data_IF_568640914493
#
_entry.id   IF_568640914493
#
_cell.length_a   1.000
_cell.length_b   1.000
_cell.length_c   1.000
_cell.angle_alpha   90.00
_cell.angle_beta   90.00
_cell.angle_gamma   90.00
#
_symmetry.space_group_name_H-M   'P 1'
#
loop_
_entity.id
_entity.type
_entity.pdbx_description
1 polymer ?
#
# COMPACT_ATOMS: atom_id res chain seq x y z
N UNK A 1 20.85 5.27 -6.76
CA UNK A 1 19.99 3.98 -7.21
C UNK A 1 21.03 2.68 -7.30
N UNK A 2 20.66 2.04 -6.86
CA UNK A 2 21.15 0.26 -6.81
C UNK A 2 19.93 -0.60 -7.27
N UNK A 3 20.30 -0.83 -8.78
CA UNK A 3 19.60 -2.45 -9.71
C UNK A 3 19.60 -3.68 -9.24
N UNK A 4 18.71 -4.52 -8.54
CA UNK A 4 19.10 -5.71 -8.09
C UNK A 4 18.29 -6.39 -9.86
N UNK A 5 19.18 -7.36 -10.06
CA UNK A 5 18.91 -7.96 -11.28
C UNK A 5 18.15 -9.97 -11.03
N UNK A 6 17.25 -10.03 -11.58
CA UNK A 6 16.76 -11.48 -10.72
C UNK A 6 16.61 -12.09 -12.97
N UNK A 7 17.66 -13.15 -12.64
CA UNK A 7 17.27 -14.17 -13.78
C UNK A 7 16.75 -15.64 -13.57
N UNK A 8 15.86 -15.56 -14.41
CA UNK A 8 14.72 -16.78 -14.36
C UNK A 8 15.07 -17.45 -15.84
N UNK A 9 14.74 -19.02 -15.37
CA UNK A 9 14.86 -20.05 -16.72
C UNK A 9 13.30 -20.09 -17.01
N UNK A 10 13.37 -19.68 -18.67
CA UNK A 10 12.56 -19.51 -19.24
C UNK A 10 11.61 -21.11 -19.90
N UNK A 11 12.02 -21.87 -19.43
CA UNK A 11 11.61 -23.76 -19.32
C UNK A 11 10.71 -24.05 -18.18
N UNK A 12 11.48 -23.68 -16.66
CA UNK A 12 11.40 -24.49 -15.62
C UNK A 12 10.78 -23.27 -14.35
N UNK A 13 11.36 -21.94 -14.57
CA UNK A 13 10.14 -20.80 -14.11
C UNK A 13 11.45 -20.52 -12.64
N UNK A 14 12.12 -21.54 -12.57
CA UNK A 14 13.17 -21.36 -11.17
C UNK A 14 14.05 -20.43 -11.29
N UNK A 15 14.52 -19.73 -10.37
CA UNK A 15 15.50 -18.98 -10.05
C UNK A 15 16.89 -19.28 -10.68
N UNK A 16 17.95 -18.77 -11.43
CA UNK A 16 19.05 -19.56 -11.89
C UNK A 16 20.46 -18.83 -10.78
N UNK A 17 20.75 -19.53 -9.63
CA UNK A 17 21.81 -19.23 -9.46
C UNK A 17 21.76 -17.56 -8.58
N UNK A 18 22.97 -17.02 -7.57
CA UNK A 18 23.05 -16.05 -6.52
C UNK A 18 22.99 -14.82 -7.30
N UNK A 19 22.87 -13.64 -6.49
CA UNK A 19 22.84 -11.88 -7.37
C UNK A 19 24.08 -11.78 -7.20
N UNK A 20 24.96 -10.97 -8.52
CA UNK A 20 26.13 -10.50 -8.36
C UNK A 20 26.52 -9.18 -8.17
N UNK A 21 27.14 -8.39 -8.26
CA UNK A 21 27.43 -7.37 -7.61
C UNK A 21 28.60 -6.95 -8.86
N UNK A 22 28.44 -6.27 -9.84
CA UNK A 22 29.74 -5.53 -10.70
C UNK A 22 31.09 -6.03 -10.50
N UNK A 23 31.46 -6.79 -11.21
CA UNK A 23 32.79 -7.27 -11.24
C UNK A 23 33.31 -8.71 -11.81
N UNK A 24 32.40 -9.39 -13.27
CA UNK A 24 33.33 -10.32 -14.06
C UNK A 24 31.69 -10.75 -15.24
N UNK A 25 32.57 -10.45 -16.20
CA UNK A 25 32.59 -10.95 -17.62
C UNK A 25 30.88 -11.99 -17.78
N UNK A 26 30.08 -12.02 -18.88
CA UNK A 26 29.00 -12.97 -19.27
C UNK A 26 29.00 -12.27 -20.93
N UNK A 27 28.75 -13.51 -20.96
CA UNK A 27 28.15 -13.89 -22.77
C UNK A 27 27.40 -15.24 -23.23
N UNK A 28 26.53 -15.04 -24.21
CA UNK A 28 25.35 -15.97 -24.74
C UNK A 28 24.10 -15.94 -24.00
N UNK A 29 23.07 -15.85 -24.86
CA UNK A 29 21.12 -16.10 -24.71
C UNK A 29 20.29 -15.25 -24.90
N UNK A 30 19.05 -15.23 -25.07
CA UNK A 30 18.17 -14.41 -25.16
C UNK A 30 17.66 -13.94 -23.97
N UNK A 31 17.30 -12.99 -23.54
CA UNK A 31 16.97 -12.74 -22.22
C UNK A 31 16.29 -10.83 -22.07
N UNK A 32 14.75 -10.85 -21.12
CA UNK A 32 14.35 -10.11 -21.55
C UNK A 32 14.90 -8.76 -19.70
N UNK A 33 15.23 -7.98 -20.24
CA UNK A 33 16.09 -7.06 -19.25
C UNK A 33 14.68 -5.83 -19.02
N UNK A 34 14.42 -5.52 -17.92
CA UNK A 34 13.93 -4.16 -17.24
C UNK A 34 14.50 -3.52 -16.40
N UNK A 35 15.38 -2.93 -16.79
CA UNK A 35 16.24 -2.20 -15.80
C UNK A 35 16.77 -0.89 -17.06
N UNK A 36 16.53 0.49 -15.26
CA UNK A 36 16.92 1.48 -15.63
C UNK A 36 18.85 1.36 -15.31
N UNK A 37 19.37 1.43 -16.48
CA UNK A 37 20.97 0.62 -15.88
C UNK A 37 22.14 1.16 -15.64
N UNK A 38 23.10 0.49 -15.70
CA UNK A 38 23.85 -0.37 -16.33
C UNK A 38 24.85 -0.99 -15.14
N UNK A 39 25.06 -2.39 -15.37
CA UNK A 39 26.70 -3.00 -15.90
C UNK A 39 26.12 -4.42 -17.14
N UNK A 40 26.89 -4.59 -17.67
CA UNK A 40 27.28 -5.16 -18.91
C UNK A 40 26.80 -6.52 -19.42
N UNK A 41 26.42 -6.98 -20.39
CA UNK A 41 26.33 -9.24 -21.07
C UNK A 41 26.73 -8.93 -22.87
N UNK A 42 26.54 -10.09 -23.58
CA UNK A 42 27.33 -10.13 -25.01
C UNK A 42 26.15 -11.07 -25.69
N UNK A 43 25.52 -10.58 -26.66
CA UNK A 43 24.98 -11.00 -27.35
C UNK A 43 24.35 -9.51 -28.19
N UNK A 44 24.20 -9.89 -29.70
CA UNK A 44 23.42 -9.20 -30.37
C UNK A 44 22.29 -9.01 -30.41
N UNK A 45 21.48 -8.09 -29.91
CA UNK A 45 20.16 -8.06 -29.53
C UNK A 45 19.79 -6.14 -29.45
N UNK A 46 18.83 -5.60 -29.68
CA UNK A 46 18.42 -4.81 -29.19
C UNK A 46 17.18 -4.24 -27.88
N UNK A 47 17.86 -3.20 -27.01
CA UNK A 47 17.68 -2.61 -25.85
C UNK A 47 16.60 -1.81 -25.91
N UNK A 48 15.37 -1.41 -25.44
CA UNK A 48 14.60 -0.13 -25.24
C UNK A 48 14.27 0.15 -23.65
N UNK A 49 14.48 1.06 -23.83
CA UNK A 49 14.68 2.03 -22.37
C UNK A 49 13.54 3.42 -22.45
N UNK A 50 12.65 2.92 -21.78
CA UNK A 50 11.12 3.62 -22.20
C UNK A 50 10.92 4.50 -21.17
N UNK A 51 11.47 5.59 -21.10
CA UNK A 51 11.03 6.92 -20.54
C UNK A 51 9.29 7.48 -21.41
N UNK A 52 8.44 7.39 -20.63
CA UNK A 52 7.27 7.80 -21.10
C UNK A 52 7.13 8.99 -22.14
N UNK A 53 6.88 8.96 -23.23
CA UNK A 53 6.88 10.06 -24.78
C UNK A 53 7.11 9.31 -25.77
N UNK A 54 6.28 9.32 -27.26
CA UNK A 54 6.49 8.97 -28.21
C UNK A 54 7.66 8.74 -29.13
N UNK A 55 8.57 8.13 -29.35
CA UNK A 55 9.65 8.02 -30.19
C UNK A 55 11.39 7.90 -29.25
N UNK A 56 11.69 6.46 -29.32
CA UNK A 56 12.81 5.76 -29.34
C UNK A 56 13.85 5.90 -30.22
N UNK A 57 14.67 6.63 -29.86
CA UNK A 57 16.04 6.75 -31.11
C UNK A 57 17.08 5.61 -30.66
N UNK A 58 17.33 4.68 -31.25
CA UNK A 58 18.02 3.72 -31.44
C UNK A 58 19.66 4.17 -31.69
N UNK A 59 20.51 3.57 -30.91
CA UNK A 59 21.86 3.69 -30.80
C UNK A 59 23.17 3.04 -31.01
N UNK A 60 23.48 2.50 -32.13
CA UNK A 60 24.53 1.20 -32.26
C UNK A 60 25.86 1.58 -32.14
N UNK A 61 26.31 0.66 -30.80
CA UNK A 61 27.51 0.62 -30.77
C UNK A 61 28.43 0.05 -31.59
N UNK A 62 29.76 1.00 -31.79
CA UNK A 62 30.44 0.31 -33.26
C UNK A 62 31.89 -0.28 -32.30
N UNK A 63 32.22 0.48 -31.12
CA UNK A 63 33.09 -0.29 -30.17
C UNK A 63 33.22 -0.35 -28.89
N UNK A 64 34.09 -0.62 -27.95
CA UNK A 64 34.06 -0.65 -26.85
C UNK A 64 34.30 0.78 -26.22
N UNK A 65 33.34 0.76 -24.63
CA UNK A 65 33.59 2.36 -24.33
C UNK A 65 32.83 2.75 -23.39
N UNK A 66 32.82 4.47 -23.03
CA UNK A 66 31.78 4.51 -22.29
C UNK A 66 30.56 4.60 -22.72
N UNK A 67 29.48 5.17 -22.19
CA UNK A 67 28.32 5.36 -22.70
C UNK A 67 28.66 6.73 -23.32
N UNK A 68 28.84 7.63 -22.52
CA UNK A 68 28.81 9.19 -22.68
C UNK A 68 30.36 9.37 -23.85
N UNK A 69 30.58 8.69 -24.24
CA UNK A 69 32.02 8.75 -25.50
C UNK A 69 30.97 8.85 -26.89
N UNK A 70 30.62 9.87 -27.24
CA UNK A 70 30.17 9.89 -28.63
C UNK A 70 30.75 9.15 -29.95
N UNK A 71 32.01 8.78 -29.81
CA UNK A 71 32.71 7.98 -30.19
C UNK A 71 33.05 6.81 -30.54
N UNK A 72 31.93 5.90 -29.90
CA UNK A 72 31.63 4.52 -29.59
C UNK A 72 30.36 4.77 -29.74
N UNK A 73 29.60 5.40 -30.46
CA UNK A 73 28.49 5.34 -31.43
C UNK A 73 28.05 5.09 -33.20
N UNK A 74 27.48 4.51 -33.93
CA UNK A 74 27.91 4.81 -34.90
C UNK A 74 27.23 6.62 -35.45
N UNK A 75 26.48 7.04 -34.88
CA UNK A 75 26.32 8.43 -35.16
C UNK A 75 27.35 9.68 -34.96
N UNK A 76 28.38 9.34 -33.97
CA UNK A 76 29.06 10.47 -33.35
C UNK A 76 28.73 10.92 -32.46
N UNK A 77 27.35 10.89 -31.89
CA UNK A 77 26.90 11.31 -30.52
C UNK A 77 26.74 10.21 -29.48
N UNK A 78 27.14 10.81 -28.19
CA UNK A 78 26.45 9.67 -27.56
C UNK A 78 24.75 9.87 -27.50
N UNK A 79 24.41 8.74 -26.46
CA UNK A 79 22.84 8.62 -26.39
C UNK A 79 22.59 9.77 -25.37
N UNK A 80 21.66 9.95 -25.28
CA UNK A 80 20.91 11.22 -24.67
C UNK A 80 19.46 11.26 -24.27
N UNK A 81 18.48 11.65 -23.26
CA UNK A 81 17.03 11.50 -23.27
C UNK A 81 16.74 9.83 -23.23
N UNK A 82 15.53 9.63 -24.32
CA UNK A 82 15.17 7.97 -24.19
C UNK A 82 15.83 7.79 -25.19
N UNK A 83 16.04 6.31 -25.32
CA UNK A 83 17.10 5.63 -26.52
C UNK A 83 16.69 4.27 -26.32
N UNK A 84 17.14 3.79 -27.15
CA UNK A 84 17.26 2.39 -27.57
C UNK A 84 18.82 1.78 -27.48
N UNK A 85 19.43 0.93 -27.44
CA UNK A 85 20.97 0.62 -27.66
C UNK A 85 20.83 -0.39 -28.43
N UNK A 86 21.32 -0.90 -29.22
CA UNK A 86 22.06 -2.19 -29.89
C UNK A 86 23.70 -1.95 -29.99
N UNK A 87 23.85 -3.23 -28.92
CA UNK A 87 25.39 -3.55 -29.08
C UNK A 87 25.82 -5.01 -29.78
N UNK A 88 26.64 -4.54 -30.63
CA UNK A 88 26.92 -6.37 -30.90
C UNK A 88 28.28 -7.07 -30.27
N UNK A 89 28.13 -8.46 -30.52
CA UNK A 89 28.82 -9.19 -29.90
C UNK A 89 30.08 -8.89 -29.48
N UNK A 90 31.16 -8.67 -28.87
CA UNK A 90 31.95 -8.57 -28.27
C UNK A 90 32.17 -6.95 -28.16
N UNK A 91 31.15 -6.01 -28.17
CA UNK A 91 31.59 -4.56 -27.80
C UNK A 91 31.06 -4.68 -26.38
N UNK A 92 31.82 -4.09 -25.36
CA UNK A 92 31.48 -3.43 -23.94
C UNK A 92 31.10 -2.10 -23.63
N UNK A 93 29.87 -1.62 -23.02
CA UNK A 93 29.53 -0.05 -22.43
C UNK A 93 29.70 -0.17 -21.34
N UNK A 94 30.74 0.85 -20.62
CA UNK A 94 30.50 1.21 -19.59
C UNK A 94 29.79 2.11 -19.05
N UNK A 95 28.80 2.19 -18.03
CA UNK A 95 28.29 3.21 -17.61
C UNK A 95 28.46 3.77 -16.27
N UNK A 96 29.33 4.92 -16.37
CA UNK A 96 30.09 5.89 -15.35
C UNK A 96 29.03 7.10 -15.04
N UNK A 97 27.59 6.41 -14.58
CA UNK A 97 27.06 7.36 -13.78
C UNK A 97 27.07 7.38 -12.61
N UNK A 98 26.96 8.90 -12.35
CA UNK A 98 26.82 9.28 -11.19
C UNK A 98 25.19 9.77 -11.12
N UNK A 99 24.33 8.60 -10.55
CA UNK A 99 22.80 8.58 -10.53
C UNK A 99 22.33 9.67 -9.75
N UNK A 100 22.45 11.18 -10.17
CA UNK A 100 22.03 12.22 -9.19
C UNK A 100 21.05 12.19 -9.94
N UNK A 101 19.48 11.52 -9.35
CA UNK A 101 18.39 11.36 -9.82
C UNK A 101 17.27 11.91 -8.44
N UNK A 102 17.35 13.53 -9.10
CA UNK A 102 16.15 14.34 -8.62
C UNK A 102 15.12 14.14 -8.70
N UNK A 103 14.91 12.61 -9.04
CA UNK A 103 13.40 12.34 -8.93
C UNK A 103 12.83 11.63 -7.22
N UNK A 104 11.75 11.73 -6.45
CA UNK A 104 11.36 11.52 -5.83
C UNK A 104 11.23 10.01 -5.58
N UNK A 105 11.54 9.22 -5.78
CA UNK A 105 11.75 7.30 -5.96
C UNK A 105 12.68 7.50 -4.93
N UNK A 106 11.76 6.64 -4.01
CA UNK A 106 12.75 5.70 -2.68
C UNK A 106 13.33 4.52 -3.60
N UNK A 107 14.92 4.42 -3.00
CA UNK A 107 15.48 2.86 -3.81
C UNK A 107 14.89 1.68 -2.45
N UNK A 108 14.36 0.58 -2.95
CA UNK A 108 13.88 -0.22 -1.96
C UNK A 108 15.11 -1.19 -1.46
N UNK A 109 15.86 -1.50 -0.33
CA UNK A 109 16.83 -2.18 0.05
C UNK A 109 16.58 -3.82 0.69
N UNK A 110 17.03 -4.64 -0.14
CA UNK A 110 16.38 -6.49 0.03
C UNK A 110 17.43 -6.86 0.92
N UNK A 111 17.37 -7.32 2.85
CA UNK A 111 18.34 -7.80 3.05
C UNK A 111 18.56 -9.58 2.33
N UNK A 112 19.74 -9.95 2.36
CA UNK A 112 20.05 -10.95 2.05
C UNK A 112 20.71 -12.37 3.57
N UNK A 113 21.02 -11.23 4.32
CA UNK A 113 21.55 -11.73 5.62
C UNK A 113 21.24 -11.16 7.44
N UNK A 114 21.25 -11.46 8.51
CA UNK A 114 20.95 -11.10 9.39
C UNK A 114 22.44 -10.12 9.75
N UNK A 115 22.15 -8.65 10.15
CA UNK A 115 22.94 -7.80 10.57
C UNK A 115 22.65 -6.39 10.94
N UNK A 116 23.75 -5.54 11.08
CA UNK A 116 23.60 -4.06 10.94
C UNK A 116 23.22 -3.62 9.76
N UNK A 117 22.42 -2.15 10.25
CA UNK A 117 21.24 -1.60 8.62
C UNK A 117 22.51 -1.35 8.10
N UNK A 118 24.05 -0.46 8.80
CA UNK A 118 25.20 -0.02 7.93
C UNK A 118 25.58 -0.89 7.59
N UNK A 119 25.75 -2.29 7.55
CA UNK A 119 26.84 -3.52 7.44
C UNK A 119 26.13 -3.87 5.60
N UNK A 120 26.97 -3.28 5.20
CA UNK A 120 26.70 -3.04 3.62
C UNK A 120 26.53 -4.66 3.04
N UNK A 121 27.54 -5.58 3.45
CA UNK A 121 27.00 -7.06 3.28
C UNK A 121 25.77 -7.46 3.35
N UNK A 122 25.22 -6.81 4.35
CA UNK A 122 24.08 -7.36 4.12
C UNK A 122 22.85 -7.68 3.24
N UNK A 123 23.33 -6.49 2.70
CA UNK A 123 22.13 -6.52 1.32
C UNK A 123 22.13 -6.89 0.01
N UNK A 124 21.35 -6.91 -0.96
CA UNK A 124 21.80 -7.19 -2.16
C UNK A 124 21.84 -5.86 -2.60
N UNK A 125 23.28 -6.03 -3.62
CA UNK A 125 23.89 -4.94 -4.13
C UNK A 125 25.22 -4.88 -3.54
N UNK A 126 25.23 -5.02 -1.96
CA UNK A 126 26.66 -4.92 -1.52
C UNK A 126 26.51 -2.90 -1.18
N UNK A 127 25.72 -2.62 -0.92
CA UNK A 127 25.09 -0.99 -0.43
C UNK A 127 24.66 -1.10 0.88
N UNK A 128 24.73 -0.20 1.50
CA UNK A 128 24.27 -0.12 3.18
C UNK A 128 23.22 1.23 2.87
N UNK A 129 21.74 0.99 3.31
CA UNK A 129 20.87 1.93 3.15
C UNK A 129 21.26 3.28 3.18
N UNK A 130 20.84 4.33 2.46
CA UNK A 130 21.68 5.97 2.62
C UNK A 130 20.50 6.78 1.56
N UNK A 131 20.29 8.17 2.04
CA UNK A 131 19.37 8.78 1.46
C UNK A 131 17.78 8.14 1.87
N UNK A 132 16.53 8.55 1.08
CA UNK A 132 15.31 8.26 1.08
C UNK A 132 15.28 6.54 0.33
N UNK A 133 15.03 5.55 1.76
CA UNK A 133 14.97 4.45 1.36
C UNK A 133 13.62 3.82 1.90
N UNK A 134 13.56 2.57 1.24
CA UNK A 134 12.89 1.55 1.61
C UNK A 134 13.47 0.47 2.22
N UNK A 135 13.07 -0.38 3.31
CA UNK A 135 12.92 -1.64 3.26
C UNK A 135 12.56 -2.89 2.91
N UNK A 136 13.15 -4.35 2.53
CA UNK A 136 12.38 -5.72 2.92
C UNK A 136 13.40 -6.20 3.39
N UNK A 137 13.00 -7.12 4.76
CA UNK A 137 13.65 -7.82 5.67
C UNK A 137 12.72 -8.99 5.21
N UNK A 138 13.46 -10.04 4.71
CA UNK A 138 12.48 -11.64 4.40
C UNK A 138 12.53 -12.35 6.09
N UNK A 139 11.80 -13.29 5.91
CA UNK A 139 11.57 -14.43 6.62
C UNK A 139 13.18 -14.91 7.31
N UNK A 140 13.09 -14.86 8.33
CA UNK A 140 14.48 -15.70 9.36
C UNK A 140 15.63 -15.18 9.02
N UNK A 141 15.84 -13.59 8.28
CA UNK A 141 16.26 -12.59 8.56
C UNK A 141 16.24 -11.57 9.79
N UNK A 142 17.31 -11.46 10.35
CA UNK A 142 17.15 -10.14 11.30
C UNK A 142 18.01 -8.89 10.96
N UNK A 143 17.17 -7.72 10.96
CA UNK A 143 18.22 -6.37 10.78
C UNK A 143 18.49 -5.99 12.68
N UNK A 144 19.39 -5.51 12.53
CA UNK A 144 18.99 -4.61 13.76
C UNK A 144 19.89 -2.97 13.35
N UNK A 145 18.97 -2.37 13.75
CA UNK A 145 19.21 -0.91 14.11
C UNK A 145 19.46 -0.18 15.37
N UNK A 146 21.31 -0.54 15.64
CA UNK A 146 21.77 -0.18 16.84
C UNK A 146 21.87 1.40 17.37
N UNK A 147 21.90 1.63 18.22
CA UNK A 147 21.95 3.30 19.09
C UNK A 147 20.50 3.69 19.28
N UNK A 148 20.37 5.01 19.55
CA UNK A 148 19.25 5.54 19.98
C UNK A 148 18.64 6.34 19.10
N UNK A 149 18.80 6.62 18.05
CA UNK A 149 18.22 7.08 16.64
C UNK A 149 18.57 6.65 15.16
N UNK A 150 17.63 6.36 14.49
CA UNK A 150 17.57 6.20 12.93
C UNK A 150 17.50 7.77 12.18
N UNK A 151 19.05 8.19 11.68
CA UNK A 151 19.24 9.71 11.37
C UNK A 151 18.62 9.62 9.83
N UNK A 152 18.63 8.02 9.40
CA UNK A 152 18.12 8.35 7.83
C UNK A 152 16.40 8.61 7.62
N UNK A 153 15.63 8.91 6.24
CA UNK A 153 14.00 8.52 6.08
C UNK A 153 14.01 7.63 5.89
N UNK A 154 13.75 6.72 6.75
CA UNK A 154 13.10 5.02 5.94
C UNK A 154 11.51 5.43 6.12
N UNK A 155 11.26 5.21 4.31
CA UNK A 155 9.70 5.50 3.89
C UNK A 155 9.01 4.80 4.00
N UNK A 156 9.60 3.24 4.08
CA UNK A 156 8.42 2.29 4.22
C UNK A 156 10.06 1.10 4.86
N UNK A 157 9.22 -0.11 5.73
CA UNK A 157 9.97 -0.94 6.11
C UNK A 157 8.96 -2.73 6.01
N UNK A 158 9.06 -3.24 5.26
CA UNK A 158 7.77 -4.44 5.20
C UNK A 158 8.62 -5.53 5.91
N UNK A 159 8.83 -6.11 7.10
CA UNK A 159 9.19 -6.95 7.53
C UNK A 159 8.67 -8.17 7.85
N UNK A 160 9.22 -9.26 7.41
CA UNK A 160 8.53 -10.69 7.50
C UNK A 160 9.64 -11.47 7.78
N UNK A 161 10.73 -11.15 7.90
CA UNK A 161 11.46 -11.61 9.26
C UNK A 161 12.03 -10.48 10.69
N UNK A 162 12.71 -10.26 11.19
CA UNK A 162 13.03 -9.50 12.40
C UNK A 162 13.64 -7.95 12.26
N UNK A 163 12.80 -6.74 12.90
CA UNK A 163 12.79 -5.80 12.72
C UNK A 163 13.65 -5.59 14.34
N UNK A 164 15.14 -5.27 14.86
CA UNK A 164 15.46 -4.89 16.14
C UNK A 164 16.18 -3.39 16.47
N UNK A 165 15.36 -2.84 17.24
CA UNK A 165 15.68 -1.67 17.53
C UNK A 165 16.34 -1.24 18.90
N UNK A 166 17.50 -0.53 18.71
CA UNK A 166 17.77 0.69 19.71
C UNK A 166 18.54 -0.30 20.72
N UNK A 167 19.20 -1.13 20.19
CA UNK A 167 20.41 -2.09 21.14
C UNK A 167 21.34 -0.79 21.74
N UNK A 168 21.62 -0.87 22.61
CA UNK A 168 22.57 -0.15 23.12
C UNK A 168 22.14 1.13 23.67
N UNK A 169 20.86 1.72 23.69
CA UNK A 169 20.05 3.20 24.16
C UNK A 169 19.17 2.76 24.93
N UNK A 170 18.67 3.71 25.76
CA UNK A 170 17.23 3.92 26.61
C UNK A 170 16.39 4.05 25.75
N UNK A 171 16.10 4.66 24.76
CA UNK A 171 15.35 5.12 23.62
C UNK A 171 15.69 4.84 22.29
N UNK A 172 14.93 4.46 21.50
CA UNK A 172 15.04 4.29 20.17
C UNK A 172 14.05 5.62 19.51
N UNK A 173 14.68 6.88 18.43
CA UNK A 173 13.86 7.46 17.87
C UNK A 173 14.03 7.72 16.24
N UNK A 174 13.47 8.06 15.81
CA UNK A 174 12.83 7.92 14.02
C UNK A 174 12.97 9.76 14.23
N UNK A 175 13.75 10.10 13.27
CA UNK A 175 14.30 11.09 12.70
C UNK A 175 13.38 11.56 11.69
N UNK A 176 12.63 10.59 11.06
CA UNK A 176 11.56 10.98 9.67
C UNK A 176 10.45 10.38 9.96
N UNK A 177 9.27 10.31 9.61
CA UNK A 177 8.06 9.67 9.85
C UNK A 177 8.39 7.75 8.93
N UNK A 178 8.35 6.92 9.66
CA UNK A 178 8.51 5.42 8.71
C UNK A 178 6.81 4.88 9.11
N UNK A 179 6.39 4.15 7.98
CA UNK A 179 5.72 3.22 7.65
C UNK A 179 6.14 1.97 7.85
N UNK A 180 6.06 1.23 8.85
CA UNK A 180 6.58 -0.22 9.39
C UNK A 180 5.13 -1.13 9.11
N UNK A 181 5.74 -2.31 8.74
CA UNK A 181 4.46 -3.11 8.01
C UNK A 181 5.01 -4.50 8.41
N UNK A 182 4.53 -5.11 9.63
CA UNK A 182 5.11 -6.07 10.36
C UNK A 182 4.36 -7.18 9.72
N UNK A 183 4.65 -8.21 8.69
CA UNK A 183 3.73 -9.33 7.98
C UNK A 183 4.18 -10.32 8.51
N UNK A 184 3.28 -11.72 8.16
CA UNK A 184 2.98 -12.63 9.01
C UNK A 184 4.17 -13.46 8.96
N UNK A 185 4.23 -13.98 10.69
CA UNK A 185 5.83 -14.58 11.15
C UNK A 185 6.96 -13.37 11.14
N UNK A 186 6.68 -12.15 11.12
CA UNK A 186 7.50 -10.82 11.11
C UNK A 186 7.72 -10.44 12.09
N UNK A 187 8.39 -9.65 12.96
CA UNK A 187 8.75 -9.66 14.53
C UNK A 187 9.26 -7.85 14.51
N UNK A 188 8.81 -7.24 15.36
CA UNK A 188 9.55 -5.83 15.26
C UNK A 188 9.96 -5.98 16.94
N UNK A 189 11.50 -5.86 17.10
CA UNK A 189 12.18 -6.24 18.36
C UNK A 189 12.19 -4.88 18.88
N UNK A 190 11.53 -4.48 20.24
CA UNK A 190 12.53 -3.44 21.16
C UNK A 190 13.56 -4.07 21.90
N UNK A 191 15.10 -3.66 21.59
CA UNK A 191 16.25 -3.95 22.61
C UNK A 191 16.34 -2.20 23.25
N UNK A 192 15.59 -0.90 23.29
CA UNK A 192 15.97 -0.25 24.35
C UNK A 192 15.89 -0.59 25.79
N UNK A 193 16.86 0.30 26.31
CA UNK A 193 16.39 -0.14 28.14
C UNK A 193 15.50 0.00 29.13
N UNK A 194 14.18 1.24 28.22
CA UNK A 194 13.33 1.91 28.83
C UNK A 194 12.35 0.69 28.30
N UNK A 195 12.28 0.38 27.01
CA UNK A 195 10.75 0.22 26.37
C UNK A 195 10.27 0.87 25.67
N UNK A 196 10.85 2.17 25.32
CA UNK A 196 10.49 3.53 24.81
C UNK A 196 10.92 3.80 23.16
N UNK A 197 9.51 3.54 21.99
CA UNK A 197 10.08 3.88 21.02
C UNK A 197 9.47 5.61 20.84
N UNK A 198 10.23 6.34 20.46
CA UNK A 198 9.41 8.02 19.82
C UNK A 198 9.58 8.12 18.18
N UNK A 199 8.49 8.34 17.62
CA UNK A 199 8.45 8.18 16.45
C UNK A 199 7.53 10.11 16.17
N UNK A 200 8.00 10.90 15.00
CA UNK A 200 7.21 11.84 14.86
C UNK A 200 5.89 11.70 14.22
N UNK A 201 5.01 12.91 13.88
CA UNK A 201 3.79 13.05 13.50
C UNK A 201 3.87 12.10 12.15
N UNK A 202 2.54 11.49 11.60
CA UNK A 202 2.41 10.94 10.32
C UNK A 202 3.23 9.76 10.22
N UNK A 203 3.63 9.03 11.58
CA UNK A 203 4.30 7.55 11.12
C UNK A 203 3.71 6.91 11.75
N UNK A 204 3.11 5.34 10.96
CA UNK A 204 2.49 3.94 11.49
C UNK A 204 2.87 2.82 10.92
N UNK A 205 2.72 2.24 12.40
CA UNK A 205 3.08 0.92 12.67
C UNK A 205 1.85 -0.07 12.33
N UNK A 206 1.89 -0.80 11.19
CA UNK A 206 0.92 -1.91 10.60
C UNK A 206 1.47 -3.13 11.43
N UNK A 207 0.69 -4.25 12.24
CA UNK A 207 1.47 -5.55 12.25
C UNK A 207 -0.41 -6.52 11.77
N UNK A 208 0.70 -7.27 10.93
CA UNK A 208 -0.96 -8.06 10.20
C UNK A 208 -1.11 -9.23 11.51
N UNK A 209 -1.75 -10.20 10.25
CA UNK A 209 -2.64 -11.30 11.31
C UNK A 209 -0.75 -12.39 11.39
N UNK A 210 -0.98 -12.78 12.47
CA UNK A 210 0.86 -13.57 12.25
C UNK A 210 2.06 -13.09 12.34
N UNK A 211 2.30 -11.60 12.47
CA UNK A 211 3.11 -10.93 12.95
C UNK A 211 3.50 -10.15 14.25
N UNK A 212 4.44 -10.11 14.74
CA UNK A 212 4.02 -9.92 16.42
C UNK A 212 5.00 -8.26 17.04
N UNK A 213 5.43 -8.35 17.62
CA UNK A 213 6.26 -7.47 19.08
C UNK A 213 6.73 -8.46 19.42
N UNK A 214 8.23 -8.01 19.40
CA UNK A 214 9.41 -9.02 20.63
C UNK A 214 9.19 -8.76 21.60
N UNK A 215 8.83 -7.34 22.19
CA UNK A 215 8.98 -7.01 23.61
C UNK A 215 7.31 -6.26 23.79
N UNK A 216 7.46 -7.28 25.25
CA UNK A 216 6.14 -6.54 25.74
C UNK A 216 6.05 -5.29 26.32
N UNK A 217 5.07 -4.59 26.50
CA UNK A 217 5.18 -2.89 27.21
C UNK A 217 5.99 -1.82 26.97
N UNK A 218 6.39 -2.35 25.10
CA UNK A 218 7.14 -1.10 24.42
C UNK A 218 6.25 -0.22 24.58
N UNK A 219 6.26 1.42 24.90
CA UNK A 219 5.72 2.54 24.98
C UNK A 219 5.98 3.08 23.40
N UNK A 220 5.09 3.39 22.36
CA UNK A 220 5.60 3.89 21.51
C UNK A 220 4.55 5.37 21.31
N UNK A 221 5.32 6.89 21.34
CA UNK A 221 5.65 7.95 21.51
C UNK A 221 5.71 8.77 20.49
N UNK A 222 4.80 10.02 20.22
CA UNK A 222 4.88 10.88 19.52
C UNK A 222 5.70 11.94 19.95
N UNK A 223 6.50 12.62 19.17
CA UNK A 223 7.57 13.53 19.23
C UNK A 223 7.10 14.81 18.20
N UNK A 224 6.97 15.91 19.07
CA UNK A 224 6.76 17.04 17.97
C UNK A 224 7.40 17.85 18.67
N UNK A 225 7.97 18.97 17.81
CA UNK A 225 9.15 19.62 18.21
C UNK A 225 10.19 19.65 19.12
N UNK A 226 10.29 18.31 19.48
CA UNK A 226 11.59 17.86 20.16
C UNK A 226 10.82 17.61 21.74
N UNK A 227 9.29 17.87 21.58
CA UNK A 227 8.94 17.66 23.20
C UNK A 227 8.01 16.50 22.84
N UNK A 228 8.24 15.13 23.98
CA UNK A 228 7.14 13.76 23.97
C UNK A 228 5.38 14.10 24.10
N UNK A 229 4.84 13.97 23.05
CA UNK A 229 3.46 14.24 23.15
C UNK A 229 2.33 12.98 23.60
N UNK A 230 1.35 12.65 23.13
CA UNK A 230 0.67 11.30 23.07
C UNK A 230 1.71 10.25 23.55
N UNK A 231 1.30 8.90 24.38
CA UNK A 231 1.88 8.25 23.87
C UNK A 231 0.88 6.97 24.44
N UNK A 232 1.40 5.24 23.85
CA UNK A 232 0.08 4.17 23.48
C UNK A 232 1.23 3.17 23.74
N UNK A 233 0.84 2.27 25.04
CA UNK A 233 1.65 1.14 25.67
C UNK A 233 1.04 -0.01 24.66
N UNK A 234 2.28 -0.95 24.15
CA UNK A 234 1.83 -2.33 23.62
C UNK A 234 0.89 -3.06 24.72
N UNK A 235 0.36 -3.78 24.51
CA UNK A 235 -0.59 -4.66 25.42
C UNK A 235 -0.69 -5.79 24.96
N UNK A 236 -0.58 -6.05 23.48
CA UNK A 236 -0.78 -7.34 23.20
C UNK A 236 1.17 -7.08 22.01
N UNK A 237 1.13 -8.74 21.68
CA UNK A 237 2.75 -9.07 21.04
C UNK A 237 2.15 -9.72 20.26
N UNK A 238 1.22 -10.01 19.45
CA UNK A 238 0.90 -10.26 18.25
C UNK A 238 -0.22 -9.62 17.80
N UNK A 239 -0.02 -9.29 16.28
CA UNK A 239 -1.32 -8.95 15.57
C UNK A 239 -2.63 -9.28 15.00
N UNK A 240 -3.40 -9.22 14.46
CA UNK A 240 -3.36 -7.72 13.82
C UNK A 240 -3.97 -6.51 14.98
N UNK A 241 -3.19 -5.65 14.65
CA UNK A 241 -2.90 -4.56 14.86
C UNK A 241 -1.94 -3.33 14.17
N UNK A 242 -3.19 -1.90 14.35
CA UNK A 242 -2.56 -0.63 13.71
C UNK A 242 -2.63 0.85 14.88
N UNK A 243 -1.07 1.15 14.77
CA UNK A 243 -0.83 2.54 15.30
C UNK A 243 -0.76 3.31 13.99
N UNK A 244 -1.33 4.48 14.35
CA UNK A 244 -0.42 5.69 13.53
C UNK A 244 -0.87 7.12 14.55
N UNK A 245 0.30 7.75 14.39
CA UNK A 245 0.96 9.05 14.79
C UNK A 245 0.43 10.12 14.00
N UNK A 246 -0.81 10.67 14.54
CA UNK A 246 -1.37 11.81 13.54
C UNK A 246 -0.98 12.92 13.63
N UNK A 247 -1.04 13.65 12.33
CA UNK A 247 -0.59 14.91 12.10
C UNK A 247 -0.54 16.23 12.99
N UNK A 248 -2.00 15.96 13.99
CA UNK A 248 -2.24 16.72 14.94
C UNK A 248 -1.79 16.14 16.29
N UNK A 249 -0.88 15.49 15.98
CA UNK A 249 -0.05 14.92 17.81
C UNK A 249 -1.00 13.79 18.45
N UNK A 250 -1.88 13.42 18.01
CA UNK A 250 -2.72 12.25 18.59
C UNK A 250 -1.96 10.77 18.06
N UNK A 251 -2.21 10.49 18.84
CA UNK A 251 -2.38 8.66 18.59
C UNK A 251 -3.27 8.29 18.57
N UNK A 252 -3.58 7.13 16.90
CA UNK A 252 -4.86 5.91 17.08
C UNK A 252 -4.54 4.85 17.11
N UNK A 253 -5.06 4.10 17.85
CA UNK A 253 -5.15 2.61 17.40
C UNK A 253 -6.03 1.70 17.43
N UNK A 254 -6.05 0.54 16.54
CA UNK A 254 -7.05 -0.31 16.34
C UNK A 254 -6.57 -1.98 16.54
N UNK A 255 -7.73 -2.55 16.88
CA UNK A 255 -6.72 -4.18 16.80
C UNK A 255 -7.42 -4.89 15.63
N UNK A 256 -6.93 -3.90 14.63
CA UNK A 256 -7.07 -4.74 13.62
C UNK A 256 -6.03 -3.82 12.17
N UNK A 257 -5.79 -4.59 11.59
CA UNK A 257 -5.09 -3.84 10.15
C UNK A 257 -6.02 -2.31 9.74
N UNK A 258 -5.61 -1.38 9.56
CA UNK A 258 -6.74 -0.23 9.43
C UNK A 258 -6.17 0.55 9.03
N UNK A 259 -6.19 1.29 7.81
CA UNK A 259 -5.87 2.50 6.71
C UNK A 259 -6.13 3.73 7.47
N UNK A 260 -5.80 4.59 7.67
CA UNK A 260 -6.17 6.02 7.71
C UNK A 260 -6.10 7.29 7.00
N UNK A 261 -6.95 7.33 6.22
CA UNK A 261 -7.25 8.52 5.26
C UNK A 261 -7.14 9.52 6.03
N UNK A 262 -6.09 10.47 5.89
CA UNK A 262 -5.75 11.42 6.38
C UNK A 262 -6.15 12.81 5.69
N UNK A 263 -5.28 12.63 4.50
CA UNK A 263 -5.85 13.58 2.76
C UNK A 263 -7.01 13.40 2.32
N UNK A 264 -7.57 14.57 1.91
CA UNK A 264 -9.06 14.46 0.93
C UNK A 264 -8.20 13.70 -0.20
N UNK A 265 -8.69 13.08 -0.81
CA UNK A 265 -7.85 12.11 -2.13
C UNK A 265 -8.87 10.82 -2.41
N UNK A 266 -7.91 10.37 -3.40
CA UNK A 266 -8.67 8.79 -4.09
C UNK A 266 -7.92 8.17 -3.14
N UNK A 267 -9.35 7.22 -3.22
CA UNK A 267 -8.56 5.83 -2.80
C UNK A 267 -7.37 4.99 -3.22
N UNK A 268 -7.16 5.20 -4.35
CA UNK A 268 -5.98 4.63 -5.08
C UNK A 268 -4.85 5.49 -4.67
N UNK A 269 -5.19 6.61 -3.97
CA UNK A 269 -3.81 7.42 -4.46
C UNK A 269 -2.88 7.22 -2.89
N UNK A 270 -1.95 7.09 -2.76
CA UNK A 270 -1.16 6.72 -1.60
C UNK A 270 -1.09 7.85 -0.51
N UNK A 271 -1.15 9.29 -1.07
CA UNK A 271 -0.91 9.95 -0.57
C UNK A 271 -2.38 10.62 0.42
N UNK A 272 -3.56 9.77 0.26
CA UNK A 272 -4.79 10.04 0.76
C UNK A 272 -4.64 9.56 2.42
N UNK A 273 -4.02 8.34 2.02
CA UNK A 273 -3.52 7.32 3.71
C UNK A 273 -2.58 7.85 4.53
N UNK A 274 -2.63 7.89 6.08
CA UNK A 274 -0.88 7.75 6.62
C UNK A 274 -0.08 7.26 6.20
N UNK A 275 1.24 7.75 6.21
CA UNK A 275 2.09 7.15 5.86
C UNK A 275 2.73 6.34 4.90
N UNK A 276 1.22 6.55 3.84
CA UNK A 276 1.05 5.81 1.99
C UNK A 276 0.35 4.68 2.61
N UNK A 277 0.07 4.23 3.86
CA UNK A 277 -0.34 2.46 3.90
C UNK A 277 -1.67 2.86 3.29
N UNK A 278 -2.02 2.46 1.74
CA UNK A 278 -3.31 2.35 1.26
C UNK A 278 -3.55 0.52 1.78
N UNK A 279 -5.12 0.68 1.41
CA UNK A 279 -5.35 -0.70 1.35
C UNK A 279 -4.88 -1.66 -0.18
N UNK A 280 -4.65 -2.79 0.08
CA UNK A 280 -4.39 -3.86 -0.90
C UNK A 280 -4.70 -5.16 -0.40
N UNK A 281 -5.00 -5.65 -1.41
CA UNK A 281 -5.33 -7.42 -1.20
C UNK A 281 -4.27 -8.18 -0.66
N UNK A 282 -2.73 -7.56 -0.47
CA UNK A 282 -1.56 -7.99 0.12
C UNK A 282 -1.70 -7.91 1.47
N UNK A 283 -2.37 -6.65 1.65
CA UNK A 283 -2.43 -6.22 3.02
C UNK A 283 -3.47 -6.62 3.78
N UNK A 284 -4.82 -6.85 2.81
CA UNK A 284 -5.82 -6.78 3.63
C UNK A 284 -6.42 -8.48 3.65
N UNK A 285 -5.30 -9.29 3.09
CA UNK A 285 -5.76 -10.64 3.17
C UNK A 285 -6.32 -11.66 4.46
N UNK A 286 -7.46 -10.93 5.37
CA UNK A 286 -7.59 -11.18 6.85
C UNK A 286 -8.37 -9.90 7.38
N UNK A 287 -9.06 -9.03 6.35
CA UNK A 287 -9.86 -8.07 6.78
C UNK A 287 -9.09 -7.19 7.12
N UNK A 288 -9.09 -5.50 6.48
CA UNK A 288 -8.98 -4.62 7.02
C UNK A 288 -9.86 -3.54 7.30
N UNK A 289 -9.87 -2.66 8.17
CA UNK A 289 -10.48 -1.61 8.87
C UNK A 289 -10.49 -0.56 7.61
N UNK A 290 -10.78 0.87 7.43
CA UNK A 290 -10.61 2.18 6.91
C UNK A 290 -11.18 2.75 7.92
N UNK A 291 -10.51 3.88 7.94
CA UNK A 291 -10.63 5.74 8.96
C UNK A 291 -10.49 6.19 8.23
N UNK A 292 -12.06 7.25 7.98
CA UNK A 292 -11.85 8.51 7.68
C UNK A 292 -12.09 9.43 8.50
N UNK A 293 -10.80 10.53 8.74
CA UNK A 293 -10.72 11.28 9.94
C UNK A 293 -11.40 12.40 9.72
N UNK A 294 -11.75 13.16 10.28
CA UNK A 294 -12.70 14.71 10.48
C UNK A 294 -11.85 15.69 9.64
N UNK A 295 -12.78 15.85 8.56
CA UNK A 295 -12.09 17.12 7.96
C UNK A 295 -11.75 16.60 6.33
N UNK A 296 -11.85 15.29 6.37
CA UNK A 296 -11.25 14.16 4.72
C UNK A 296 -12.22 14.07 4.37
N UNK A 297 -12.18 14.07 2.82
CA UNK A 297 -12.63 13.19 2.13
C UNK A 297 -11.89 12.49 1.34
N UNK A 298 -12.60 11.12 1.29
CA UNK A 298 -12.15 9.41 0.95
C UNK A 298 -13.25 9.63 -0.33
N UNK A 299 -12.92 9.56 -1.45
CA UNK A 299 -13.40 8.93 -2.79
C UNK A 299 -12.77 7.91 -2.95
N UNK A 300 -14.25 6.84 -3.84
CA UNK A 300 -13.35 5.62 -4.52
C UNK A 300 -13.47 5.72 -6.19
N UNK A 301 -13.91 7.02 -6.47
CA UNK A 301 -13.65 7.01 -7.92
C UNK A 301 -12.86 6.23 -8.93
N UNK A 302 -12.04 5.89 -8.35
CA UNK A 302 -10.19 5.45 -8.72
C UNK A 302 -10.70 3.60 -8.85
N UNK A 303 -11.67 3.43 -8.07
CA UNK A 303 -11.88 2.25 -7.89
C UNK A 303 -13.22 1.25 -8.62
N UNK A 304 -13.30 2.30 -9.70
CA UNK A 304 -14.56 1.84 -10.81
C UNK A 304 -15.86 1.27 -10.56
N UNK A 305 -16.47 1.46 -8.95
CA UNK A 305 -17.72 1.14 -9.07
C UNK A 305 -17.38 -0.74 -8.35
N UNK A 306 -16.47 -0.90 -7.63
CA UNK A 306 -16.42 -1.97 -6.78
C UNK A 306 -14.93 -1.87 -5.90
N UNK A 307 -15.03 -2.64 -4.80
CA UNK A 307 -14.32 -2.59 -3.41
C UNK A 307 -13.54 -4.08 -4.21
N UNK A 308 -12.61 -4.74 -4.30
CA UNK A 308 -12.24 -6.36 -4.79
C UNK A 308 -11.25 -6.46 -3.92
N UNK A 309 -11.03 -6.38 -2.47
CA UNK A 309 -10.56 -7.12 -1.69
C UNK A 309 -11.30 -6.79 -0.19
N UNK A 310 -10.74 -7.58 1.05
CA UNK A 310 -11.38 -8.01 2.15
C UNK A 310 -11.29 -6.49 3.00
N UNK A 311 -12.21 -5.70 3.06
CA UNK A 311 -12.61 -4.45 3.85
C UNK A 311 -13.56 -5.33 4.42
N UNK A 312 -13.27 -5.26 5.90
CA UNK A 312 -14.65 -5.33 6.89
C UNK A 312 -14.79 -4.42 7.84
N UNK A 313 -14.52 -3.13 7.33
CA UNK A 313 -14.95 -1.74 7.95
C UNK A 313 -14.77 -0.91 7.48
N UNK A 314 -15.57 -0.07 7.95
CA UNK A 314 -15.38 1.26 7.32
C UNK A 314 -15.88 2.21 8.56
N UNK A 315 -15.26 2.82 8.83
CA UNK A 315 -15.16 3.93 10.08
C UNK A 315 -15.70 5.96 9.14
N UNK A 316 -16.46 6.68 9.10
CA UNK A 316 -15.96 7.53 8.70
C UNK A 316 -17.01 9.00 9.97
N UNK A 317 -15.58 9.12 10.34
CA UNK A 317 -15.86 10.67 11.58
C UNK A 317 -16.54 11.31 11.70
N UNK A 318 -17.34 12.12 12.55
CA UNK A 318 -17.89 13.56 12.62
C UNK A 318 -17.30 14.39 11.89
N UNK A 319 -17.94 15.34 10.71
CA UNK A 319 -17.11 16.30 10.04
C UNK A 319 -16.27 15.77 8.72
N UNK A 320 -15.75 13.99 8.04
CA UNK A 320 -15.51 13.63 7.67
C UNK A 320 -16.66 13.57 6.21
N UNK A 321 -15.79 12.90 5.02
CA UNK A 321 -16.71 12.51 3.84
C UNK A 321 -16.66 11.40 3.27
N UNK A 322 -17.50 10.23 2.84
CA UNK A 322 -16.75 9.14 2.26
C UNK A 322 -17.94 9.61 1.12
N UNK A 323 -16.85 9.55 -0.01
CA UNK A 323 -17.73 9.51 -1.46
C UNK A 323 -17.60 8.25 -2.17
N UNK A 324 -18.96 7.32 -2.34
CA UNK A 324 -18.95 6.36 -2.89
C UNK A 324 -19.23 6.11 -4.47
N UNK A 325 -18.74 6.15 -5.59
CA UNK A 325 -18.99 5.76 -6.61
C UNK A 325 -18.00 6.24 -7.41
N UNK A 326 -17.96 6.02 -8.74
CA UNK A 326 -17.80 6.76 -9.60
C UNK A 326 -18.50 7.91 -10.90
N UNK A 327 -18.27 9.09 -10.84
CA UNK A 327 -18.85 10.22 -10.96
C UNK A 327 -19.27 9.90 -12.75
N UNK A 328 -20.82 9.89 -13.08
CA UNK A 328 -21.00 9.26 -14.31
C UNK A 328 -20.74 8.42 -14.69
N UNK A 329 -20.17 7.40 -13.90
CA UNK A 329 -20.59 5.73 -14.34
C UNK A 329 -21.87 5.31 -14.24
N UNK A 330 -22.33 4.33 -14.75
CA UNK A 330 -23.67 3.84 -15.13
C UNK A 330 -23.56 2.44 -14.13
N UNK A 331 -22.37 1.95 -13.42
CA UNK A 331 -22.50 1.57 -12.68
C UNK A 331 -22.59 1.83 -11.20
N UNK A 332 -23.42 0.82 -10.83
CA UNK A 332 -23.65 1.01 -8.81
C UNK A 332 -22.34 1.18 -7.66
N UNK A 333 -21.79 0.82 -6.89
CA UNK A 333 -20.54 0.62 -6.15
C UNK A 333 -20.85 -1.12 -5.30
N UNK A 334 -19.85 -1.80 -5.70
CA UNK A 334 -20.02 -3.12 -5.45
C UNK A 334 -19.11 -3.33 -3.69
N UNK A 335 -19.40 -3.80 -2.73
CA UNK A 335 -18.39 -4.63 -2.15
C UNK A 335 -18.59 -6.12 -1.97
N UNK A 336 -17.25 -6.43 -2.07
CA UNK A 336 -16.64 -7.75 -2.80
C UNK A 336 -16.62 -8.89 -1.26
N UNK A 337 -16.46 -7.97 0.26
CA UNK A 337 -16.63 -8.77 1.13
C UNK A 337 -17.75 -8.11 1.84
N UNK A 338 -17.93 -8.90 3.04
CA UNK A 338 -18.81 -8.21 4.37
C UNK A 338 -18.02 -7.15 4.69
N UNK A 339 -18.70 -6.30 5.49
CA UNK A 339 -18.46 -5.06 5.77
C UNK A 339 -19.37 -4.28 6.38
N UNK A 340 -19.04 -3.68 7.29
CA UNK A 340 -19.18 -2.86 8.54
C UNK A 340 -19.24 -1.22 7.99
N UNK A 341 -20.22 -0.71 7.50
CA UNK A 341 -20.19 1.14 7.15
C UNK A 341 -20.66 1.42 8.64
N UNK A 342 -19.73 2.34 9.23
CA UNK A 342 -20.29 3.57 10.41
C UNK A 342 -20.12 4.90 10.46
N UNK A 343 -20.83 5.14 9.60
CA UNK A 343 -21.08 6.31 8.94
C UNK A 343 -21.81 7.78 10.48
N UNK A 344 -20.88 8.08 11.41
CA UNK A 344 -21.01 9.69 11.89
C UNK A 344 -20.87 10.82 11.69
N UNK A 345 -20.09 10.97 10.02
CA UNK A 345 -19.96 12.10 9.02
C UNK A 345 -20.86 11.74 8.36
N UNK A 346 -20.38 12.52 7.08
CA UNK A 346 -21.49 11.99 5.61
C UNK A 346 -20.77 11.01 4.84
N UNK A 347 -21.93 10.23 4.63
CA UNK A 347 -22.06 9.61 2.83
C UNK A 347 -22.22 9.77 1.92
N UNK A 348 -21.62 10.46 1.02
CA UNK A 348 -22.03 10.98 -0.25
C UNK A 348 -22.14 9.64 -1.72
N UNK A 349 -22.79 9.08 -2.03
CA UNK A 349 -23.19 8.62 -3.38
C UNK A 349 -22.91 9.61 -4.78
N UNK A 350 -22.36 9.13 -5.34
CA UNK A 350 -21.97 9.57 -6.51
C UNK A 350 -22.35 9.49 -7.81
N UNK A 351 -22.27 7.49 -8.01
CA UNK A 351 -22.44 6.84 -9.02
C UNK A 351 -23.98 7.32 -10.02
N UNK A 352 -23.92 6.97 -10.98
CA UNK A 352 -25.35 7.10 -11.66
C UNK A 352 -26.29 6.08 -11.61
N UNK A 353 -25.36 5.01 -11.34
CA UNK A 353 -25.99 3.28 -11.36
C UNK A 353 -27.17 3.18 -10.09
N UNK A 354 -27.49 4.04 -9.78
CA UNK A 354 -28.41 3.75 -8.44
C UNK A 354 -28.10 3.08 -7.49
N UNK A 355 -27.27 1.84 -7.44
CA UNK A 355 -27.13 0.67 -6.33
C UNK A 355 -26.24 0.79 -5.35
N UNK A 356 -26.14 -0.14 -4.79
CA UNK A 356 -24.96 -0.13 -3.66
C UNK A 356 -25.54 -1.80 -3.29
N UNK A 357 -24.33 -2.33 -3.37
CA UNK A 357 -24.62 -3.83 -3.29
C UNK A 357 -23.50 -4.21 -2.70
N UNK A 358 -24.15 -5.49 -1.40
CA UNK A 358 -23.75 -5.39 -0.59
C UNK A 358 -23.75 -7.26 -0.40
N UNK A 359 -22.89 -7.90 0.19
CA UNK A 359 -22.94 -9.50 0.39
C UNK A 359 -23.51 -9.74 1.72
N UNK A 360 -23.66 -10.79 1.86
CA UNK A 360 -24.44 -11.37 3.77
C UNK A 360 -23.80 -11.26 4.39
N UNK A 361 -23.73 -10.73 5.21
CA UNK A 361 -23.11 -10.03 6.87
C UNK A 361 -22.81 -8.94 6.76
N UNK A 362 -22.88 -7.77 5.84
CA UNK A 362 -22.47 -6.78 6.26
C UNK A 362 -23.50 -6.02 6.70
N UNK A 363 -23.24 -4.27 7.20
CA UNK A 363 -23.95 -3.65 8.36
C UNK A 363 -23.91 -2.31 7.35
N UNK A 364 -24.53 -1.46 7.57
CA UNK A 364 -25.16 0.02 6.73
C UNK A 364 -25.54 0.95 7.97
N UNK A 365 -24.80 1.46 8.49
CA UNK A 365 -25.28 2.16 10.02
C UNK A 365 -24.95 3.78 9.83
N UNK A 366 -25.84 4.31 9.03
CA UNK A 366 -25.92 6.13 9.34
C UNK A 366 -25.96 6.06 11.30
N UNK A 367 -24.72 6.68 11.84
CA UNK A 367 -25.03 6.98 13.25
C UNK A 367 -25.10 8.10 13.48
N UNK A 368 -25.53 8.84 15.08
CA UNK A 368 -26.27 9.85 15.36
C UNK A 368 -25.60 10.81 14.83
N UNK A 369 -25.84 12.33 14.41
CA UNK A 369 -25.13 12.95 13.50
C UNK A 369 -24.47 12.73 12.37
N UNK A 370 -24.92 11.43 12.00
CA UNK A 370 -24.65 11.44 10.91
C UNK A 370 -25.48 11.50 9.68
N UNK A 371 -25.08 11.64 8.26
CA UNK A 371 -25.87 11.97 6.71
C UNK A 371 -25.71 11.32 6.03
N UNK A 372 -26.57 10.77 4.79
CA UNK A 372 -26.38 10.27 3.78
C UNK A 372 -26.94 11.15 1.87
N UNK A 373 -26.21 11.18 1.42
CA UNK A 373 -26.76 12.53 0.22
C UNK A 373 -26.36 11.56 -0.74
N UNK A 374 -27.59 11.95 -2.30
CA UNK A 374 -27.04 11.27 -3.09
C UNK A 374 -28.14 12.35 -4.52
N UNK A 375 -27.70 12.52 -5.62
CA UNK A 375 -28.46 13.16 -6.91
C UNK A 375 -29.24 12.00 -7.12
N UNK A 376 -29.96 10.75 -6.94
CA UNK A 376 -30.97 10.00 -7.21
C UNK A 376 -30.82 9.29 -6.17
N UNK A 377 -32.16 8.73 -5.96
CA UNK A 377 -32.89 7.19 -4.90
C UNK A 377 -31.67 6.36 -5.23
N UNK A 378 -30.78 5.93 -4.13
CA UNK A 378 -30.21 4.56 -4.38
C UNK A 378 -30.35 3.73 -3.58
N UNK A 379 -30.74 2.09 -4.43
CA UNK A 379 -30.99 0.78 -4.05
C UNK A 379 -29.74 0.25 -3.30
N UNK A 380 -30.01 -0.23 -2.13
CA UNK A 380 -29.51 -1.17 -1.41
C UNK A 380 -30.00 -2.68 -2.06
N UNK A 381 -28.75 -3.42 -2.54
CA UNK A 381 -29.07 -4.96 -2.96
C UNK A 381 -27.98 -5.24 -2.75
N UNK A 382 -28.49 -7.05 -2.30
CA UNK A 382 -28.01 -7.91 -1.34
C UNK A 382 -27.77 -8.95 -2.76
N UNK A 383 -26.23 -8.97 -2.91
CA UNK A 383 -26.11 -10.19 -3.38
C UNK A 383 -24.86 -11.52 -3.08
N UNK A 384 -24.98 -12.29 -3.92
CA UNK A 384 -24.35 -13.59 -3.34
C UNK A 384 -23.01 -13.48 -4.09
N UNK A 385 -22.23 -13.64 -3.29
CA UNK A 385 -20.50 -14.07 -3.52
C UNK A 385 -20.46 -14.50 -4.61
N UNK A 386 -21.34 -15.59 -4.82
CA UNK A 386 -20.08 -17.16 -5.54
C UNK A 386 -20.75 -16.69 -6.58
N UNK A 387 -22.12 -16.51 -7.09
CA UNK A 387 -23.05 -16.38 -8.17
C UNK A 387 -23.46 -15.09 -8.98
N UNK A 388 -22.98 -13.64 -7.74
CA UNK A 388 -22.83 -12.77 -8.55
C UNK A 388 -24.55 -11.93 -8.43
N UNK A 389 -25.30 -12.73 -7.91
CA UNK A 389 -26.74 -12.82 -8.23
C UNK A 389 -27.37 -12.26 -7.17
N UNK A 390 -28.61 -10.68 -7.48
CA UNK A 390 -29.28 -10.54 -6.27
C UNK A 390 -30.19 -11.80 -5.55
N UNK A 391 -30.09 -11.75 -4.17
CA UNK A 391 -30.78 -12.63 -3.04
C UNK A 391 -31.73 -12.67 -2.08
N UNK A 392 -31.92 -11.29 -2.18
CA UNK A 392 -32.62 -10.22 -0.85
C UNK A 392 -33.41 -9.09 -1.23
N UNK A 393 -33.93 -8.25 -0.81
CA UNK A 393 -35.41 -7.54 -0.55
C UNK A 393 -34.04 -6.38 -0.92
N UNK A 394 -34.60 -5.80 -2.13
CA UNK A 394 -34.53 -4.07 -2.12
C UNK A 394 -34.75 -3.00 -1.52
N UNK A 395 -33.89 -2.50 -0.93
CA UNK A 395 -33.78 -1.55 0.03
C UNK A 395 -33.56 -0.23 -1.20
N UNK A 396 -34.88 0.45 -0.52
CA UNK A 396 -34.07 2.33 -1.63
C UNK A 396 -34.04 3.65 -0.14
N UNK A 397 -33.29 3.79 -0.39
CA UNK A 397 -32.42 5.44 0.37
C UNK A 397 -33.11 6.09 -0.50
N UNK A 398 -33.91 6.94 0.07
CA UNK A 398 -33.97 8.85 -0.76
C UNK A 398 -32.96 9.38 -1.01
N UNK A 399 -33.03 10.33 -1.63
CA UNK A 399 -31.89 11.20 -1.95
C UNK A 399 -31.06 12.13 -0.40
N UNK A 400 -31.38 12.22 0.36
CA UNK A 400 -30.74 12.51 1.57
C UNK A 400 -31.31 11.85 2.62
N UNK A 401 -30.61 11.71 3.70
CA UNK A 401 -31.31 10.87 4.72
C UNK A 401 -30.24 12.16 5.90
N UNK A 402 -31.13 12.53 7.00
CA UNK A 402 -30.23 13.40 7.47
C UNK A 402 -31.52 13.47 9.16
N UNK A 403 -30.90 14.00 10.23
CA UNK A 403 -31.42 14.05 11.67
C UNK A 403 -31.50 13.04 12.22
N UNK A 404 -31.20 12.12 12.29
CA UNK A 404 -31.92 10.46 12.62
C UNK A 404 -30.77 9.90 12.27
N UNK A 405 -31.17 8.14 12.87
CA UNK A 405 -30.18 7.28 12.88
C UNK A 405 -30.71 6.08 12.04
N UNK A 406 -29.96 5.47 11.14
CA UNK A 406 -30.29 4.91 10.17
C UNK A 406 -29.60 3.27 10.22
N UNK A 407 -29.72 2.19 10.59
CA UNK A 407 -29.06 0.63 10.90
C UNK A 407 -29.68 -0.08 9.67
N UNK A 408 -28.75 -0.78 8.75
CA UNK A 408 -29.18 -2.03 8.19
C UNK A 408 -28.27 -2.85 8.54
N UNK A 409 -28.87 -4.20 8.74
CA UNK A 409 -27.73 -5.24 8.91
C UNK A 409 -28.68 -6.38 8.03
N UNK A 410 -27.41 -7.32 7.11
CA UNK A 410 -27.43 -7.93 6.15
C UNK A 410 -27.31 -9.70 7.16
N UNK A 411 -27.97 -10.48 7.53
CA UNK A 411 -27.39 -11.66 8.29
C UNK A 411 -26.67 -12.53 7.06
N UNK A 412 -25.51 -12.92 7.94
CA UNK A 412 -24.75 -13.99 7.14
C UNK A 412 -25.67 -14.92 6.14
N UNK A 413 -26.95 -15.27 6.56
CA UNK A 413 -27.96 -16.03 5.74
C UNK A 413 -29.08 -14.88 4.62
N UNK A 414 -28.57 -13.74 4.27
CA UNK A 414 -29.24 -12.83 3.48
C UNK A 414 -30.64 -12.12 4.09
N UNK A 415 -31.02 -12.32 5.19
CA UNK A 415 -31.57 -11.81 6.14
C UNK A 415 -31.55 -10.61 6.05
N UNK A 416 -32.80 -9.46 6.26
CA UNK A 416 -32.14 -8.09 6.49
C UNK A 416 -33.33 -7.58 7.41
N UNK A 417 -32.68 -6.88 8.43
CA UNK A 417 -33.30 -6.07 9.27
C UNK A 417 -32.89 -4.55 9.39
N UNK A 418 -33.95 -3.90 9.45
CA UNK A 418 -34.21 -2.18 9.03
C UNK A 418 -34.35 -1.70 10.38
N UNK A 419 -33.42 -0.90 11.04
CA UNK A 419 -34.08 0.29 12.63
C UNK A 419 -33.42 1.70 12.27
N UNK A 420 -33.76 2.23 12.74
CA UNK A 420 -33.79 3.81 13.02
C UNK A 420 -34.69 4.83 13.28
N UNK A 421 -34.58 6.18 12.87
CA UNK A 421 -35.30 7.27 13.40
C UNK A 421 -35.49 8.18 12.16
N UNK A 422 -34.49 7.73 10.78
CA UNK A 422 -34.36 8.97 10.39
C UNK A 422 -35.52 8.77 9.26
N UNK A 423 -35.88 10.19 8.46
CA UNK A 423 -36.80 10.08 7.72
C UNK A 423 -36.03 9.60 6.36
N UNK A 424 -36.50 9.78 5.06
CA UNK A 424 -35.75 9.35 4.04
C UNK A 424 -35.35 7.72 3.28
N UNK A 425 -35.87 7.08 4.05
CA UNK A 425 -35.45 5.90 3.73
C UNK A 425 -37.58 4.49 3.28
N UNK A 426 -37.50 4.01 2.29
CA UNK A 426 -38.66 3.25 2.08
C UNK A 426 -38.57 1.75 1.93
N UNK A 427 -38.90 0.76 2.31
CA UNK A 427 -38.60 -0.24 2.31
C UNK A 427 -39.88 -1.13 1.20
N UNK A 428 -39.09 -1.77 0.32
CA UNK A 428 -39.90 -2.63 -0.65
C UNK A 428 -39.40 -4.02 -0.39
N UNK A 429 -40.39 -5.08 -0.20
CA UNK A 429 -39.97 -6.71 -0.19
C UNK A 429 -40.03 -7.13 -1.13
N UNK A 430 -40.15 -6.76 -2.26
CA UNK A 430 -40.01 -7.30 -3.65
C UNK A 430 -39.07 -7.43 -3.51
N UNK A 431 -38.96 -9.19 -3.77
CA UNK A 431 -38.08 -10.26 -4.58
C UNK A 431 -37.75 -10.33 -5.80
N UNK A 432 -36.41 -9.54 -6.38
CA UNK A 432 -36.45 -10.13 -8.11
C UNK A 432 -37.05 -11.17 -8.49
N UNK A 433 -37.38 -11.54 -9.38
CA UNK A 433 -38.31 -12.46 -10.16
C UNK A 433 -37.31 -13.60 -10.60
N UNK A 434 -36.95 -14.56 -10.08
CA UNK A 434 -36.27 -15.99 -10.35
C UNK A 434 -36.80 -15.95 -11.68
N UNK A 435 -35.39 -16.24 -12.37
CA UNK A 435 -35.58 -16.24 -14.14
C UNK A 435 -36.00 -17.80 -14.12
N UNK A 436 -37.24 -17.84 -14.69
CA UNK A 436 -37.55 -19.44 -15.13
C UNK A 436 -37.17 -20.27 -16.08
N UNK A 437 -36.34 -20.84 -15.64
CA UNK A 437 -35.88 -21.68 -16.59
C UNK A 437 -36.76 -22.55 -17.32
N UNK A 438 -37.48 -21.85 -18.44
CA UNK A 438 -38.29 -23.02 -19.33
C UNK A 438 -37.50 -24.01 -19.69
N UNK A 439 -38.81 -24.90 -19.40
CA UNK A 439 -37.83 -26.75 -19.65
C UNK A 439 -38.41 -26.86 -21.11
#
# INVERSE_FOLDING_TARGET
>A
ISVSIEIFDLLTGLAIGPLQTLGTLISGGTFTLSVSASGSATTAGTATISGGGSGSVTFLATKSGELTDATVWSGGLAPSGNFSLSIPAGITITISATISGGGSGSVTFRATKSGELTDATVWSGGLAPSGNFSLSIPAGITITISGGTLSLQMLRCDVYGTLALGSGSATFTFAFPPTIIVRSSGKLLDQTSSNVFLFPSNSIIAVLSGGGFGAKGTALKIVQGGVAGASFTLTSATGPFTCGMLPDGSIETYDSVTAIAINSGDFTAAGTFLGGFAPSADICSGGCGIEVISGVTLSTAGLNGALNFDITSITVATGATFQLGTPGASTGFKFSSAVTLSISGHMSFVGSGGYIRLPPGSDFNITAGGAFSSAISVSIEIFDLLTGLAIGPLQTLGTLISGGTFTLSVSASGSVTIGGTAAGVSSTTEMPATPSIGG
#
